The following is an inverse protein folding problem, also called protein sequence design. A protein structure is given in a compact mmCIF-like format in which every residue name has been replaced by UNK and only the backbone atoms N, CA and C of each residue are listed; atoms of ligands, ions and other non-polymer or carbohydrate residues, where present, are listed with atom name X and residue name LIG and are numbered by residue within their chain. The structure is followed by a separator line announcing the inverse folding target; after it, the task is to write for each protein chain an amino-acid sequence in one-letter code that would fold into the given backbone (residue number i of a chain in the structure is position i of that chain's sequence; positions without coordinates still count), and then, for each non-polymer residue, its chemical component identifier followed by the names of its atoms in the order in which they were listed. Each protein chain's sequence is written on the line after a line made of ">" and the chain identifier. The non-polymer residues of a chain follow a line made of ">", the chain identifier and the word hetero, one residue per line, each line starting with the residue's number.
data_IF_280748684387
#
_entry.id   IF_280748684387
#
_cell.length_a   1.000
_cell.length_b   1.000
_cell.length_c   1.000
_cell.angle_alpha   90.00
_cell.angle_beta   90.00
_cell.angle_gamma   90.00
#
_symmetry.space_group_name_H-M   'P 1'
#
loop_
_entity.id
_entity.type
_entity.pdbx_description
1 polymer ?
#
# COMPACT_ATOMS: atom_id res chain seq x y z
N UNK A 1 -10.60 10.40 -7.91
CA UNK A 1 -9.35 9.47 -8.14
C UNK A 1 -8.12 10.40 -9.01
N UNK A 2 -7.38 10.98 -7.29
CA UNK A 2 -6.05 11.65 -8.15
C UNK A 2 -5.58 10.68 -9.05
N UNK A 3 -5.16 11.94 -10.39
CA UNK A 3 -4.45 11.12 -11.31
C UNK A 3 -3.40 10.23 -11.32
N UNK A 4 -2.24 10.21 -10.04
CA UNK A 4 -1.42 9.38 -10.00
C UNK A 4 -1.95 8.04 -9.47
N UNK A 5 -3.35 8.16 -8.97
CA UNK A 5 -3.86 6.36 -8.45
C UNK A 5 -4.11 5.71 -9.92
N UNK A 6 -4.25 5.92 -10.94
CA UNK A 6 -4.70 5.32 -11.77
C UNK A 6 -3.56 3.74 -12.91
N UNK A 7 -2.05 4.70 -12.41
CA UNK A 7 -1.35 3.97 -12.77
C UNK A 7 -0.22 3.04 -12.04
N UNK A 8 -0.50 3.24 -10.79
CA UNK A 8 -0.02 2.27 -9.55
C UNK A 8 -0.15 0.64 -9.85
N UNK A 9 0.98 0.07 -9.69
CA UNK A 9 1.02 -1.28 -9.22
C UNK A 9 1.48 -1.74 -8.27
N UNK A 10 1.02 -3.00 -7.70
CA UNK A 10 1.67 -4.07 -6.98
C UNK A 10 2.73 -5.01 -7.65
N UNK A 11 3.64 -5.27 -7.25
CA UNK A 11 4.16 -6.64 -8.11
C UNK A 11 4.98 -7.15 -6.95
N UNK A 12 4.72 -8.60 -7.12
CA UNK A 12 5.26 -9.48 -6.82
C UNK A 12 6.12 -10.76 -7.64
N UNK A 13 7.42 -10.76 -7.86
CA UNK A 13 8.05 -11.51 -8.84
C UNK A 13 7.88 -11.01 -9.89
N UNK A 14 7.17 -11.89 -11.47
CA UNK A 14 6.01 -11.37 -12.56
C UNK A 14 4.89 -11.14 -12.31
N UNK A 15 4.60 -11.26 -11.36
CA UNK A 15 2.86 -11.04 -11.00
C UNK A 15 2.98 -9.09 -10.73
N UNK A 16 1.77 -9.19 -11.44
CA UNK A 16 1.36 -7.69 -11.67
C UNK A 16 -0.63 -6.87 -11.23
N UNK A 17 -0.71 -6.66 -9.94
CA UNK A 17 -1.90 -6.07 -9.82
C UNK A 17 -1.66 -4.56 -9.47
N UNK A 18 -3.04 -4.60 -10.64
CA UNK A 18 -3.56 -2.42 -10.75
C UNK A 18 -4.27 -2.32 -9.45
N UNK A 19 -3.71 -1.35 -9.18
CA UNK A 19 -4.49 -0.66 -7.31
C UNK A 19 -5.79 -0.37 -7.02
N UNK A 20 -6.24 0.40 -8.41
CA UNK A 20 -7.68 0.32 -8.73
C UNK A 20 -8.64 -0.83 -8.34
N UNK A 21 -8.25 -1.97 -9.27
CA UNK A 21 -8.75 -3.21 -8.82
C UNK A 21 -8.69 -3.85 -7.33
N UNK A 22 -7.50 -3.34 -6.98
CA UNK A 22 -7.35 -4.25 -5.47
C UNK A 22 -8.09 -3.13 -4.72
N UNK A 23 -8.16 -1.87 -4.74
CA UNK A 23 -9.14 -1.21 -4.28
C UNK A 23 -10.70 -1.51 -4.03
N UNK A 24 -11.02 -1.76 -5.06
CA UNK A 24 -12.89 -2.29 -5.45
C UNK A 24 -12.48 -3.36 -4.95
N UNK A 25 -12.16 -4.61 -5.02
CA UNK A 25 -11.83 -5.73 -4.00
C UNK A 25 -11.88 -5.85 -3.15
N UNK A 26 -11.34 -4.76 -2.44
CA UNK A 26 -10.96 -4.74 -0.92
C UNK A 26 -12.25 -3.70 -0.33
N UNK A 27 -13.29 -2.73 -1.34
CA UNK A 27 -14.12 -2.25 -0.47
C UNK A 27 -15.31 -3.25 0.71
N UNK A 28 -15.48 -4.42 -0.03
CA UNK A 28 -16.18 -5.01 0.65
C UNK A 28 -15.48 -6.07 2.46
N UNK A 29 -14.11 -5.66 2.45
CA UNK A 29 -13.73 -6.14 3.48
C UNK A 29 -13.60 -5.28 4.71
N UNK A 30 -14.10 -5.73 6.13
CA UNK A 30 -14.00 -4.93 7.38
C UNK A 30 -12.33 -4.40 7.62
N UNK A 31 -12.57 -3.36 7.96
CA UNK A 31 -11.32 -3.04 8.60
C UNK A 31 -11.17 -3.15 9.69
N UNK A 32 -10.10 -3.19 10.18
CA UNK A 32 -9.55 -3.36 11.79
C UNK A 32 -7.90 -2.77 12.00
N UNK A 33 -7.91 -2.45 13.11
CA UNK A 33 -6.69 -1.35 13.69
C UNK A 33 -5.41 -2.71 13.94
N UNK A 34 -4.68 -1.95 12.69
CA UNK A 34 -3.62 -3.27 12.62
C UNK A 34 -2.05 -2.82 13.60
N UNK A 35 -1.62 -3.70 14.68
CA UNK A 35 -0.38 -2.61 15.06
C UNK A 35 0.81 -2.44 14.60
N UNK A 36 1.58 -1.50 14.79
CA UNK A 36 2.60 -1.44 13.66
C UNK A 36 3.89 -2.22 14.23
N UNK A 37 4.04 -2.82 15.65
CA UNK A 37 5.07 -2.96 16.45
C UNK A 37 5.91 -4.26 15.65
N UNK A 38 4.96 -5.47 14.80
CA UNK A 38 5.67 -6.58 14.55
C UNK A 38 5.64 -6.28 13.07
N UNK A 39 5.09 -5.37 12.12
CA UNK A 39 4.75 -5.45 10.80
C UNK A 39 6.31 -5.72 9.73
N UNK A 40 6.35 -6.66 9.13
CA UNK A 40 7.61 -6.89 7.98
C UNK A 40 7.29 -5.35 7.02
N UNK A 41 7.76 -4.59 7.29
CA UNK A 41 7.89 -3.15 6.79
C UNK A 41 9.61 -3.09 5.82
N UNK A 42 10.53 -4.15 5.94
CA UNK A 42 12.05 -4.14 5.51
C UNK A 42 11.71 -3.70 4.06
N UNK A 43 10.66 -3.96 2.73
CA UNK A 43 10.90 -3.41 1.39
C UNK A 43 10.75 -2.32 1.32
N UNK A 44 11.46 -1.19 0.90
CA UNK A 44 11.14 0.03 0.58
C UNK A 44 11.27 -0.30 -1.16
N UNK A 45 9.91 0.26 -1.31
CA UNK A 45 9.57 0.07 -3.04
C UNK A 45 9.30 2.00 -3.12
N UNK A 46 9.44 2.61 -4.21
CA UNK A 46 10.74 2.24 -5.45
C UNK A 46 11.74 2.70 -5.35
N UNK A 47 12.91 2.17 -5.89
CA UNK A 47 14.26 2.58 -6.64
C UNK A 47 14.03 4.30 -6.86
N UNK A 48 14.37 5.23 -6.11
CA UNK A 48 14.05 6.49 -6.17
C UNK A 48 15.41 7.17 -6.74
N UNK A 49 15.17 7.39 -8.17
CA UNK A 49 16.65 8.00 -9.49
C UNK A 49 17.04 9.21 -8.96
N UNK A 50 15.83 10.34 -8.25
CA UNK A 50 16.31 11.89 -7.99
C UNK A 50 15.96 12.09 -6.50
N UNK A 51 16.89 13.06 -6.17
CA UNK A 51 15.83 14.40 -5.03
C UNK A 51 14.74 14.59 -5.01
N UNK A 52 14.75 14.91 -6.73
CA UNK A 52 13.10 15.41 -6.64
C UNK A 52 11.93 14.75 -6.51
N UNK A 53 11.91 13.06 -6.89
CA UNK A 53 11.23 12.59 -7.16
C UNK A 53 11.26 11.70 -5.38
N UNK A 54 12.19 11.72 -4.66
CA UNK A 54 12.06 11.90 -3.16
C UNK A 54 11.04 12.90 -2.34
N UNK A 55 11.00 13.86 -3.08
CA UNK A 55 10.42 14.87 -2.32
C UNK A 55 9.35 14.91 -2.71
N UNK A 56 9.22 14.39 -4.00
CA UNK A 56 7.31 13.76 -4.26
C UNK A 56 6.89 12.94 -3.36
N UNK A 57 7.75 12.00 -3.52
CA UNK A 57 7.27 10.69 -2.44
C UNK A 57 6.95 11.21 -1.05
N UNK A 58 7.99 12.01 -0.20
CA UNK A 58 7.73 12.76 0.88
C UNK A 58 6.40 13.57 0.82
N UNK A 59 5.95 14.15 -0.23
CA UNK A 59 4.93 15.02 -0.59
C UNK A 59 3.46 14.03 -0.30
N UNK A 60 3.29 12.90 -1.34
CA UNK A 60 2.64 12.00 -0.82
C UNK A 60 2.75 11.41 0.28
N UNK A 61 3.63 11.11 1.26
CA UNK A 61 3.40 10.43 2.35
C UNK A 61 2.38 11.88 3.45
N UNK A 62 3.63 13.21 3.40
CA UNK A 62 2.11 13.85 4.09
C UNK A 62 0.78 14.12 3.93
N UNK A 63 0.66 13.93 2.46
CA UNK A 63 -1.11 14.04 1.88
C UNK A 63 -2.02 12.88 2.36
N UNK A 64 -1.24 11.47 2.81
CA UNK A 64 -2.37 10.25 2.95
C UNK A 64 -3.05 10.48 3.80
N UNK A 65 -4.05 9.93 3.45
CA UNK A 65 -5.38 10.17 4.39
C UNK A 65 -5.11 8.66 5.24
N UNK A 66 -4.65 8.56 6.93
CA UNK A 66 -4.80 7.64 7.81
C UNK A 66 -6.12 7.07 7.75
N UNK A 67 -7.45 7.76 7.47
CA UNK A 67 -8.56 6.96 7.57
C UNK A 67 -9.22 5.66 6.38
N UNK A 68 -8.65 6.20 5.30
CA UNK A 68 -8.23 5.22 4.66
C UNK A 68 -7.81 4.01 4.65
N UNK A 69 -7.84 2.18 4.83
CA UNK A 69 -7.41 1.31 5.51
C UNK A 69 -6.06 0.63 4.38
N UNK A 70 -4.94 0.72 4.64
CA UNK A 70 -4.20 -0.01 3.51
C UNK A 70 -4.61 -1.41 3.45
N UNK A 71 -4.01 -2.11 2.16
CA UNK A 71 -4.57 -3.38 1.66
C UNK A 71 -3.69 -4.67 1.98
N UNK A 72 -3.50 -5.75 2.28
CA UNK A 72 -3.16 -6.48 3.16
C UNK A 72 -3.35 -8.05 2.32
N UNK A 73 -2.35 -8.80 1.68
CA UNK A 73 -2.74 -9.69 1.13
C UNK A 73 -2.49 -10.97 2.01
N UNK A 74 -3.17 -12.59 1.92
CA UNK A 74 -3.64 -13.22 2.51
C UNK A 74 -2.33 -13.38 3.66
N UNK A 75 -0.99 -13.19 3.52
CA UNK A 75 0.77 -13.25 4.33
C UNK A 75 0.31 -12.27 5.60
N UNK A 76 -0.23 -11.05 5.12
CA UNK A 76 0.30 -9.92 5.55
C UNK A 76 1.02 -9.06 4.86
N UNK A 77 1.65 -9.31 3.83
CA UNK A 77 2.16 -7.87 2.76
C UNK A 77 1.63 -6.68 2.56
N UNK A 78 2.12 -5.70 2.67
CA UNK A 78 1.81 -4.68 1.90
C UNK A 78 1.32 -4.51 0.39
N UNK A 79 0.26 -4.87 0.09
CA UNK A 79 -0.21 -4.44 -1.65
C UNK A 79 -0.31 -2.83 -1.67
N UNK A 80 -0.79 -2.32 -0.63
CA UNK A 80 -1.09 -0.50 -1.24
C UNK A 80 -1.31 -0.01 0.49
N UNK A 81 -0.40 1.05 0.31
CA UNK A 81 -0.69 2.45 1.40
C UNK A 81 0.30 2.02 1.75
N UNK A 82 1.47 2.10 1.11
CA UNK A 82 2.84 2.49 2.30
C UNK A 82 3.34 3.70 2.44
N UNK A 83 2.69 4.57 1.55
CA UNK A 83 2.84 5.88 1.42
C UNK A 83 2.05 6.41 3.28
N UNK A 84 0.80 6.01 3.59
CA UNK A 84 -0.24 5.95 4.84
C UNK A 84 0.94 5.21 5.72
N UNK A 85 1.12 4.23 5.57
CA UNK A 85 1.85 3.87 6.50
C UNK A 85 3.40 4.52 6.69
N UNK A 86 3.90 4.86 6.16
CA UNK A 86 5.11 5.64 6.28
C UNK A 86 4.52 7.06 6.75
N UNK A 87 3.58 7.71 6.78
CA UNK A 87 2.57 8.59 7.35
C UNK A 87 2.72 8.26 8.89
N UNK A 88 1.50 7.20 9.41
CA UNK A 88 1.27 6.54 10.58
C UNK A 88 3.01 6.26 11.44
N UNK A 89 4.03 5.88 10.33
CA UNK A 89 5.10 5.92 11.72
C UNK A 89 5.97 7.22 11.76
N UNK A 90 5.74 8.07 10.68
CA UNK A 90 5.60 9.39 10.97
C UNK A 90 5.42 10.27 12.12
N UNK A 91 3.80 9.79 12.18
CA UNK A 91 3.02 10.61 13.25
C UNK A 91 3.65 9.59 14.56
N UNK A 92 3.98 8.86 14.84
CA UNK A 92 4.63 7.44 15.79
C UNK A 92 3.06 7.03 16.44
N UNK A 93 2.24 6.96 15.20
CA UNK A 93 1.19 6.00 15.86
C UNK A 93 1.32 4.54 16.32
N UNK A 94 0.40 3.55 17.25
CA UNK A 94 0.96 2.59 17.33
C UNK A 94 0.12 1.60 16.47
N UNK A 95 -1.07 1.97 15.48
CA UNK A 95 -1.53 1.50 14.77
C UNK A 95 -2.01 2.35 13.62
N UNK A 96 -2.48 1.14 12.57
CA UNK A 96 -3.08 1.56 11.24
C UNK A 96 -4.18 0.94 10.92
N UNK A 97 -5.21 1.58 9.98
CA UNK A 97 -6.22 0.60 9.67
C UNK A 97 -5.76 -0.03 8.32
N UNK A 98 -6.59 -1.05 8.30
CA UNK A 98 -6.16 -2.18 7.39
C UNK A 98 -7.31 -3.20 7.20
N UNK A 99 -7.22 -3.64 5.45
CA UNK A 99 -8.08 -4.68 4.86
C UNK A 99 -7.14 -5.38 4.55
N UNK A 100 -7.78 -7.09 4.94
CA UNK A 100 -6.68 -7.96 4.06
C UNK A 100 -7.17 -9.35 3.74
N UNK A 101 -7.22 -9.68 2.55
CA UNK A 101 -7.66 -10.40 1.80
C UNK A 101 -7.40 -11.77 2.40
N UNK A 102 -8.48 -12.92 2.97
CA UNK A 102 -8.67 -13.89 3.45
C UNK A 102 -7.87 -14.98 2.34
N UNK A 103 -7.85 -14.85 0.88
CA UNK A 103 -7.13 -15.44 0.02
C UNK A 103 -6.53 -14.04 -1.16
N UNK A 104 -4.94 -14.27 -1.57
CA UNK A 104 -4.86 -13.28 -2.67
C UNK A 104 -5.03 -13.12 -3.58
N UNK A 105 -6.35 -12.09 -4.20
CA UNK A 105 -7.04 -12.39 -5.20
C UNK A 105 -5.30 -12.33 -6.95
N UNK A 106 -6.43 -12.92 -7.81
CA UNK A 106 -5.36 -13.49 -8.71
C UNK A 106 -4.66 -12.51 -9.79
N UNK A 107 -3.55 -12.22 -10.46
CA UNK A 107 -2.78 -10.97 -10.76
C UNK A 107 -3.35 -10.65 -11.77
N UNK A 108 -3.43 -9.16 -12.11
CA UNK A 108 -3.85 -8.55 -13.43
C UNK A 108 -3.58 -9.54 -14.80
N UNK A 109 -1.97 -9.23 -14.59
CA UNK A 109 -1.56 -9.65 -15.84
C UNK A 109 0.51 -9.91 -15.26
N UNK A 110 1.09 -11.39 -15.85
CA UNK A 110 2.30 -11.37 -15.55
C UNK A 110 3.37 -10.57 -16.61
N UNK A 111 4.48 -10.12 -16.57
CA UNK A 111 5.28 -9.43 -17.06
C UNK A 111 6.14 -10.87 -17.71
N UNK A 112 6.80 -10.70 -18.49
CA UNK A 112 7.58 -12.28 -19.64
C UNK A 112 9.06 -11.83 -18.91
#
# INVERSE_FOLDING_TARGET
>A
MKEHIKNQTFRADKDVWKIPRLMKLAEELEPFDLPLKHMNIHNLYPAIESTMEFVEHIQYVLDADLDTPIILDEEGYVMDGRHRLAKALLEKKETIKAVRFEVTPTCCFTEV
#
